data_IF_200984408507
#
_entry.id   IF_200984408507
#
_cell.length_a   1.000
_cell.length_b   1.000
_cell.length_c   1.000
_cell.angle_alpha   90.00
_cell.angle_beta   90.00
_cell.angle_gamma   90.00
#
_symmetry.space_group_name_H-M   'P 1'
#
loop_
_entity.id
_entity.type
_entity.pdbx_description
1 polymer ?
#
# COMPACT_ATOMS: atom_id res chain seq x y z
N UNK A 1 13.03 2.23 12.81
CA UNK A 1 13.67 3.42 12.79
C UNK A 1 13.00 4.78 12.62
N UNK A 2 13.76 6.17 11.95
CA UNK A 2 12.91 7.27 12.00
C UNK A 2 11.52 7.13 10.64
N UNK A 3 11.97 6.23 10.28
CA UNK A 3 11.20 6.36 8.72
C UNK A 3 10.72 4.59 8.94
N UNK A 4 9.87 4.51 10.00
CA UNK A 4 9.68 2.92 10.29
C UNK A 4 8.15 3.26 9.64
N UNK A 5 7.64 1.89 8.41
CA UNK A 5 6.56 1.93 7.78
C UNK A 5 5.89 2.04 9.18
N UNK A 6 5.31 1.51 10.00
CA UNK A 6 4.63 1.77 10.85
C UNK A 6 4.30 3.02 11.53
N UNK A 7 4.66 3.96 10.90
CA UNK A 7 4.09 5.42 11.42
C UNK A 7 3.64 6.02 9.77
N UNK A 8 3.42 5.06 8.59
CA UNK A 8 2.80 5.09 7.88
C UNK A 8 1.54 4.19 7.66
N UNK A 9 1.27 3.20 8.56
CA UNK A 9 0.43 2.51 8.29
C UNK A 9 -0.75 2.84 9.53
N UNK A 10 -2.07 2.04 9.31
CA UNK A 10 -3.12 2.78 9.84
C UNK A 10 -3.24 1.94 11.26
N UNK A 11 -3.43 2.32 12.15
CA UNK A 11 -3.08 1.85 13.76
C UNK A 11 -4.09 0.80 13.43
N UNK A 12 -3.61 -0.49 13.63
CA UNK A 12 -4.24 -1.91 13.81
C UNK A 12 -3.71 -2.40 15.28
N UNK A 13 -4.60 -3.93 15.38
CA UNK A 13 -4.09 -4.08 17.09
C UNK A 13 -3.07 -5.24 16.29
N UNK A 14 -1.72 -4.90 16.90
CA UNK A 14 -0.50 -6.13 17.16
C UNK A 14 -0.47 -6.93 16.42
N UNK A 15 -1.49 -8.15 17.08
CA UNK A 15 -1.39 -9.25 16.30
C UNK A 15 -2.07 -8.88 14.97
N UNK A 16 -2.91 -7.99 14.79
CA UNK A 16 -3.37 -7.77 13.14
C UNK A 16 -2.82 -7.53 12.11
N UNK A 17 -1.87 -6.52 12.58
CA UNK A 17 -0.67 -5.74 12.26
C UNK A 17 0.21 -6.99 11.45
N UNK A 18 0.93 -7.64 12.76
CA UNK A 18 1.71 -8.96 12.90
C UNK A 18 1.37 -10.23 11.50
N UNK A 19 0.17 -9.99 11.80
CA UNK A 19 -0.38 -11.37 10.23
C UNK A 19 -0.59 -10.43 8.93
N UNK A 20 -0.81 -8.93 8.30
CA UNK A 20 -0.62 -8.59 7.79
C UNK A 20 0.89 -8.70 7.28
N UNK A 21 1.98 -8.13 8.44
CA UNK A 21 3.13 -8.66 7.88
C UNK A 21 3.71 -9.96 8.04
N UNK A 22 2.79 -10.91 7.63
CA UNK A 22 3.58 -12.43 7.59
C UNK A 22 4.15 -12.98 8.88
N UNK A 23 3.33 -12.42 10.09
CA UNK A 23 3.51 -12.89 11.18
C UNK A 23 4.92 -12.08 11.71
N UNK A 24 4.89 -10.73 10.77
CA UNK A 24 6.58 -9.50 11.65
C UNK A 24 7.36 -9.93 10.82
N UNK A 25 7.85 -10.91 9.81
CA UNK A 25 8.58 -10.88 8.75
C UNK A 25 7.93 -10.12 7.56
N UNK A 26 7.60 -9.10 7.10
CA UNK A 26 6.90 -8.73 6.60
C UNK A 26 7.69 -8.84 5.06
N UNK A 27 8.80 -9.40 4.94
CA UNK A 27 9.81 -9.79 3.79
C UNK A 27 9.03 -11.21 3.11
N UNK A 28 7.90 -11.70 4.22
CA UNK A 28 7.56 -13.18 3.60
C UNK A 28 6.37 -12.29 3.29
N UNK A 29 5.46 -11.83 3.88
CA UNK A 29 4.29 -11.20 3.27
C UNK A 29 3.97 -10.80 1.62
N UNK A 30 5.52 -10.12 1.27
CA UNK A 30 5.30 -9.85 -0.04
C UNK A 30 5.60 -10.89 -0.93
N UNK A 31 5.85 -11.82 -0.49
CA UNK A 31 5.53 -13.42 -1.54
C UNK A 31 4.52 -14.25 -1.41
N UNK A 32 3.30 -13.41 -0.85
CA UNK A 32 1.94 -14.49 -0.74
C UNK A 32 1.31 -13.94 -2.16
N UNK A 33 0.38 -14.80 -2.77
CA UNK A 33 -0.65 -14.55 -3.57
C UNK A 33 -1.07 -13.44 -3.37
N UNK A 34 -1.69 -12.58 -3.91
CA UNK A 34 -2.72 -11.95 -3.83
C UNK A 34 -2.57 -10.32 -2.50
N UNK A 35 -1.12 -10.48 -2.30
CA UNK A 35 -0.60 -9.41 -1.23
C UNK A 35 -0.48 -8.17 -2.29
N UNK A 36 -1.56 -7.03 -1.33
CA UNK A 36 -1.90 -5.84 -1.93
C UNK A 36 -0.89 -4.69 -2.16
N UNK A 37 0.30 -4.72 -1.18
CA UNK A 37 0.90 -3.80 -1.43
C UNK A 37 2.02 -4.42 -3.05
N UNK A 38 2.29 -5.43 -2.93
CA UNK A 38 2.57 -6.22 -4.21
C UNK A 38 1.85 -5.61 -5.67
N UNK A 39 0.77 -5.99 -5.45
CA UNK A 39 -0.20 -5.88 -6.63
C UNK A 39 -0.41 -4.30 -7.15
N UNK A 40 -0.95 -3.76 -5.58
CA UNK A 40 -0.71 -1.91 -6.18
C UNK A 40 0.97 -1.32 -6.43
N UNK A 41 2.09 -2.20 -6.27
CA UNK A 41 3.23 -1.50 -6.74
C UNK A 41 3.27 -2.01 -8.23
N UNK A 42 2.93 -3.34 -8.69
CA UNK A 42 2.92 -3.65 -10.16
C UNK A 42 1.96 -2.73 -11.00
N UNK A 43 1.02 -2.71 -10.78
CA UNK A 43 0.05 -1.44 -11.08
C UNK A 43 1.06 -0.49 -11.38
N UNK A 44 1.16 0.00 -10.63
CA UNK A 44 1.65 1.19 -10.26
C UNK A 44 3.02 1.82 -11.40
N UNK A 45 3.98 0.32 -11.43
CA UNK A 45 5.15 0.22 -12.59
C UNK A 45 4.29 0.15 -14.05
N UNK A 46 3.29 -0.36 -13.97
CA UNK A 46 2.88 -0.68 -15.59
C UNK A 46 2.17 0.47 -16.14
N UNK A 47 1.56 1.11 -15.28
CA UNK A 47 1.18 2.74 -15.50
C UNK A 47 2.48 3.74 -15.29
N UNK A 48 3.36 3.88 -15.07
CA UNK A 48 4.38 4.37 -15.00
C UNK A 48 5.51 4.36 -16.70
N UNK A 49 5.61 3.25 -16.74
CA UNK A 49 6.07 1.75 -17.95
C UNK A 49 5.54 2.98 -19.06
N UNK A 50 3.84 2.60 -19.38
CA UNK A 50 2.75 3.09 -20.31
C UNK A 50 3.12 4.80 -20.32
N UNK A 51 2.99 5.44 -19.31
CA UNK A 51 3.31 6.94 -19.26
C UNK A 51 4.58 7.81 -19.77
N UNK A 52 5.34 6.67 -19.44
CA UNK A 52 7.25 7.05 -20.15
C UNK A 52 7.72 8.41 -19.13
N UNK A 53 6.87 8.21 -18.15
CA UNK A 53 7.16 8.91 -17.12
C UNK A 53 7.17 8.52 -15.65
N UNK A 54 7.73 8.84 -14.62
CA UNK A 54 6.93 8.95 -13.47
C UNK A 54 5.63 9.86 -13.08
N UNK A 55 4.51 8.86 -11.88
CA UNK A 55 3.54 9.60 -12.14
C UNK A 55 3.44 10.14 -10.62
N UNK A 56 2.49 11.55 -11.27
CA UNK A 56 2.23 12.40 -10.22
C UNK A 56 1.12 11.66 -8.98
N UNK A 57 1.36 12.36 -7.67
CA UNK A 57 0.74 12.05 -6.75
C UNK A 57 -0.84 11.78 -7.00
N UNK A 58 -1.26 12.66 -7.54
CA UNK A 58 -3.12 12.46 -7.95
C UNK A 58 -3.00 11.65 -8.94
N UNK A 59 -2.28 10.97 -9.80
CA UNK A 59 -2.67 9.93 -10.49
C UNK A 59 -2.26 8.30 -9.52
N UNK A 60 -1.10 8.65 -8.83
CA UNK A 60 -0.68 7.51 -7.84
C UNK A 60 -2.13 7.64 -6.96
N UNK A 61 -2.70 8.12 -6.25
CA UNK A 61 -4.05 8.48 -6.03
C UNK A 61 -4.88 7.90 -6.58
N UNK A 62 -5.51 8.22 -7.58
CA UNK A 62 -6.42 7.95 -8.56
C UNK A 62 -6.35 6.38 -8.84
N UNK A 63 -5.62 5.98 -9.05
CA UNK A 63 -4.77 4.41 -9.35
C UNK A 63 -5.37 3.56 -7.99
N UNK A 64 -4.70 3.91 -7.09
CA UNK A 64 -4.72 3.35 -5.66
C UNK A 64 -6.39 3.59 -5.23
N UNK A 65 -7.30 4.32 -5.51
CA UNK A 65 -8.68 4.74 -5.07
C UNK A 65 -9.20 3.58 -5.95
N UNK A 66 -9.18 3.53 -7.21
CA UNK A 66 -9.87 2.61 -8.09
C UNK A 66 -9.64 1.40 -7.86
N UNK A 67 -7.85 1.15 -7.19
CA UNK A 67 -7.93 -0.35 -6.77
C UNK A 67 -8.77 -0.43 -5.68
N UNK A 68 -8.75 0.04 -4.80
CA UNK A 68 -9.29 -0.30 -3.51
C UNK A 68 -10.81 -0.46 -4.03
N UNK A 69 -11.49 0.12 -4.68
CA UNK A 69 -13.12 0.11 -5.32
C UNK A 69 -13.06 -1.66 -5.98
N UNK A 70 -11.92 -1.83 -6.49
CA UNK A 70 -11.78 -2.93 -7.24
C UNK A 70 -11.86 -4.22 -6.24
N UNK A 71 -11.18 -4.19 -5.09
CA UNK A 71 -10.75 -5.32 -4.47
C UNK A 71 -12.23 -4.89 -3.11
N UNK A 72 -13.06 -4.44 -3.44
CA UNK A 72 -13.82 -4.15 -1.71
C UNK A 72 -13.41 -3.68 -0.48
N UNK A 73 -12.08 -2.67 -0.35
CA UNK A 73 -11.07 -2.32 0.34
C UNK A 73 -11.82 -1.14 0.71
N UNK A 74 -12.31 -0.79 1.82
CA UNK A 74 -12.89 0.60 2.38
C UNK A 74 -11.81 1.84 2.06
N UNK A 75 -12.05 3.19 1.18
CA UNK A 75 -11.26 4.20 1.00
C UNK A 75 -11.31 5.19 2.13
N UNK A 76 -11.11 4.44 3.30
CA UNK A 76 -10.90 5.57 4.49
C UNK A 76 -8.99 5.68 4.77
N UNK A 77 -9.28 7.20 4.00
CA UNK A 77 -7.96 7.42 4.35
C UNK A 77 -7.82 8.17 5.56
N UNK A 78 -7.15 7.69 6.41
CA UNK A 78 -6.54 8.23 7.82
C UNK A 78 -5.41 9.70 7.41
N UNK A 79 -5.82 10.50 7.42
CA UNK A 79 -4.98 12.11 7.49
C UNK A 79 -3.90 11.76 8.15
N UNK A 80 -2.56 11.71 7.91
CA UNK A 80 -1.26 12.02 7.92
C UNK A 80 -1.20 12.94 8.11
N UNK A 81 -1.48 13.33 10.13
CA UNK A 81 -0.82 14.83 10.11
C UNK A 81 0.46 14.46 10.46
N UNK A 82 1.49 14.93 9.19
CA UNK A 82 2.38 15.43 8.96
C UNK A 82 2.85 16.51 10.20
N UNK A 83 4.36 16.05 11.30
CA UNK A 83 4.75 16.67 11.74
C UNK A 83 6.01 17.87 10.64
#
# INVERSE_FOLDING_TARGET
GKMSIERFCVRLQQATHQAIHGGGNWKLGREWPGEWNRMTMEALFEAEAEAGRMLTRNTILEIVAARMRFYDIPMNFVRCRGK
#
